data_IF_653638644475
#
_entry.id   IF_653638644475
#
_cell.length_a   1.000
_cell.length_b   1.000
_cell.length_c   1.000
_cell.angle_alpha   90.00
_cell.angle_beta   90.00
_cell.angle_gamma   90.00
#
_symmetry.space_group_name_H-M   'P 1'
#
loop_
_entity.id
_entity.type
_entity.pdbx_description
1 polymer ?
#
# COMPACT_ATOMS: atom_id res chain seq x y z
N UNK A 1 6.91 7.01 -4.37
CA UNK A 1 7.19 6.53 -5.59
C UNK A 1 6.51 7.06 -6.75
N UNK A 2 7.03 6.50 -8.03
CA UNK A 2 5.74 6.86 -8.88
C UNK A 2 5.63 5.77 -9.85
N UNK A 3 3.92 5.46 -9.63
CA UNK A 3 2.82 4.84 -10.73
C UNK A 3 2.12 5.83 -11.61
N UNK A 4 2.93 5.54 -13.08
CA UNK A 4 1.97 5.89 -13.85
C UNK A 4 0.78 5.53 -14.46
N UNK A 5 -0.53 6.03 -14.46
CA UNK A 5 -1.50 6.02 -14.97
C UNK A 5 -1.67 5.02 -16.04
N UNK A 6 -0.74 4.99 -16.82
CA UNK A 6 -0.59 3.69 -18.28
C UNK A 6 -0.47 2.63 -17.42
N UNK A 7 0.27 2.06 -16.50
CA UNK A 7 0.99 1.48 -16.21
C UNK A 7 2.10 0.74 -16.52
N UNK A 8 2.83 1.51 -17.73
CA UNK A 8 3.80 1.10 -18.38
C UNK A 8 4.68 2.42 -18.27
N UNK A 9 6.04 2.07 -18.28
CA UNK A 9 7.16 2.84 -18.27
C UNK A 9 7.86 3.36 -19.37
N UNK A 10 8.44 4.12 -19.70
CA UNK A 10 9.42 4.77 -21.22
C UNK A 10 10.56 3.78 -20.99
N UNK A 11 11.59 3.23 -22.16
CA UNK A 11 12.86 2.62 -22.26
C UNK A 11 13.44 3.35 -21.13
N UNK A 12 13.67 4.89 -20.72
CA UNK A 12 14.38 5.42 -19.74
C UNK A 12 14.49 5.19 -18.56
N UNK A 13 13.49 4.40 -18.45
CA UNK A 13 12.95 3.78 -16.68
C UNK A 13 13.28 2.22 -16.31
N UNK A 14 12.67 1.64 -17.60
CA UNK A 14 13.49 0.51 -17.85
C UNK A 14 14.80 -0.41 -17.66
N UNK A 15 15.49 0.50 -18.29
CA UNK A 15 16.77 0.69 -18.72
C UNK A 15 17.72 1.06 -16.87
N UNK A 16 17.06 1.90 -15.97
CA UNK A 16 17.74 1.73 -14.84
C UNK A 16 17.66 0.08 -13.84
N UNK A 17 19.32 0.52 -13.14
CA UNK A 17 19.26 -0.78 -12.40
C UNK A 17 17.91 -1.09 -11.16
N UNK A 18 18.20 -2.53 -11.36
CA UNK A 18 17.14 -2.70 -9.95
C UNK A 18 17.41 -2.99 -8.87
N UNK A 19 16.78 -2.84 -7.70
CA UNK A 19 16.97 -2.99 -6.38
C UNK A 19 17.52 -4.39 -5.87
N UNK A 20 17.94 -4.36 -5.17
CA UNK A 20 18.69 -5.53 -4.95
C UNK A 20 17.65 -7.01 -4.74
N UNK A 21 16.31 -6.72 -4.08
CA UNK A 21 14.93 -7.64 -4.70
C UNK A 21 14.76 -7.65 -5.59
N UNK A 22 15.03 -7.03 -6.40
CA UNK A 22 14.34 -6.82 -7.86
C UNK A 22 12.95 -6.28 -8.00
N UNK A 23 12.36 -5.60 -6.86
CA UNK A 23 11.15 -4.60 -7.11
C UNK A 23 11.13 -3.78 -7.45
N UNK A 24 12.10 -3.04 -7.59
CA UNK A 24 12.24 -0.98 -8.15
C UNK A 24 12.77 -0.81 -8.98
N UNK A 25 13.10 -0.41 -9.74
CA UNK A 25 14.13 0.74 -10.82
C UNK A 25 14.40 1.32 -10.05
N UNK A 26 15.73 2.07 -10.12
CA UNK A 26 16.39 2.91 -9.04
C UNK A 26 16.78 4.36 -9.73
N UNK A 27 15.46 4.74 -10.10
CA UNK A 27 16.72 6.55 -10.13
C UNK A 27 17.64 7.30 -9.60
N UNK A 28 17.89 8.39 -10.37
CA UNK A 28 19.41 8.96 -10.09
C UNK A 28 19.08 9.97 -8.86
N UNK A 29 17.76 10.17 -9.14
CA UNK A 29 17.14 11.21 -8.05
C UNK A 29 16.70 10.45 -6.52
N UNK A 30 16.68 9.19 -6.67
CA UNK A 30 16.05 8.95 -5.59
C UNK A 30 15.43 8.29 -5.94
N UNK A 31 14.41 8.42 -6.36
CA UNK A 31 12.74 7.96 -7.05
C UNK A 31 12.95 6.27 -7.07
N UNK A 32 11.88 5.66 -6.42
CA UNK A 32 11.96 4.07 -6.99
C UNK A 32 10.61 3.98 -7.70
N UNK A 33 11.09 3.09 -8.70
CA UNK A 33 9.80 2.89 -9.58
C UNK A 33 9.40 1.52 -10.02
N UNK A 34 8.13 0.74 -8.98
CA UNK A 34 8.24 -0.33 -8.83
C UNK A 34 8.34 -1.27 -10.20
N UNK A 35 9.12 -2.15 -10.16
CA UNK A 35 8.71 -3.18 -11.19
C UNK A 35 7.34 -3.50 -12.11
N UNK A 36 6.80 -3.75 -10.96
CA UNK A 36 5.24 -3.76 -11.71
C UNK A 36 4.29 -2.51 -11.42
N UNK A 37 4.20 -1.73 -12.38
CA UNK A 37 3.68 -0.10 -12.07
C UNK A 37 1.86 -0.47 -11.50
N UNK A 38 1.88 -1.68 -10.93
CA UNK A 38 -0.16 -1.72 -10.39
C UNK A 38 -0.01 -0.27 -9.33
N UNK A 39 -1.03 0.40 -9.57
CA UNK A 39 -1.43 0.99 -7.70
C UNK A 39 -2.11 -0.03 -6.87
N UNK A 40 -2.04 -0.04 -5.70
CA UNK A 40 -2.61 -0.82 -4.73
C UNK A 40 -3.52 0.34 -3.90
N UNK A 41 -4.25 0.22 -3.30
CA UNK A 41 -4.67 0.64 -1.66
C UNK A 41 -4.59 0.30 -0.66
N UNK A 42 -3.83 1.10 0.08
CA UNK A 42 -3.26 0.40 1.58
C UNK A 42 -3.87 1.58 2.20
N UNK A 43 -3.70 0.84 3.58
CA UNK A 43 -4.38 1.76 4.80
C UNK A 43 -3.56 2.79 5.74
N UNK A 44 -4.08 3.70 5.51
CA UNK A 44 -3.53 4.75 6.48
C UNK A 44 -3.51 4.48 7.52
N UNK A 45 -1.91 4.87 7.97
CA UNK A 45 -1.21 4.72 9.01
C UNK A 45 -2.35 4.74 10.26
N UNK A 46 -2.59 4.13 11.47
CA UNK A 46 -3.71 4.27 11.97
C UNK A 46 -5.11 3.36 11.71
N UNK A 47 -4.84 3.38 10.34
CA UNK A 47 -6.32 2.69 9.94
C UNK A 47 -6.09 1.04 9.76
N UNK A 48 -4.96 0.46 9.95
CA UNK A 48 -4.99 -0.89 9.53
C UNK A 48 -5.79 -1.75 10.10
N UNK A 49 -6.18 -3.01 8.96
CA UNK A 49 -7.19 -3.71 8.88
C UNK A 49 -7.47 -4.61 10.42
N UNK A 50 -5.97 -5.21 10.80
CA UNK A 50 -5.78 -5.23 12.45
C UNK A 50 -6.90 -5.00 13.87
N UNK A 51 -6.77 -3.42 13.31
CA UNK A 51 -7.55 -2.43 14.19
C UNK A 51 -8.49 -2.42 14.15
N UNK A 52 -9.25 -2.07 13.09
CA UNK A 52 -10.49 -1.99 12.71
C UNK A 52 -11.09 -3.14 13.09
N UNK A 53 -10.81 -4.41 12.50
CA UNK A 53 -11.39 -5.91 13.20
C UNK A 53 -11.35 -5.91 14.41
N UNK A 54 -10.19 -5.58 15.24
CA UNK A 54 -10.23 -5.82 16.66
C UNK A 54 -11.37 -4.81 17.59
N UNK A 55 -11.12 -3.90 17.48
CA UNK A 55 -12.62 -2.79 17.48
C UNK A 55 -13.88 -3.26 17.17
N UNK A 56 -13.87 -3.39 15.48
CA UNK A 56 -15.35 -4.39 15.75
C UNK A 56 -15.69 -5.43 15.95
N UNK A 57 -14.72 -6.33 16.18
CA UNK A 57 -14.76 -7.49 17.40
C UNK A 57 -15.69 -6.99 18.46
N UNK A 58 -14.83 -6.26 19.18
CA UNK A 58 -15.01 -5.67 20.69
C UNK A 58 -16.42 -4.89 20.93
N UNK A 59 -16.68 -4.64 19.50
CA UNK A 59 -17.68 -3.44 19.77
C UNK A 59 -19.08 -4.08 19.33
N UNK A 60 -18.94 -5.44 18.83
CA UNK A 60 -20.05 -6.11 18.52
C UNK A 60 -20.88 -5.92 16.90
N UNK A 61 -19.74 -5.24 16.12
CA UNK A 61 -20.37 -5.19 14.78
C UNK A 61 -20.44 -6.13 14.17
N UNK A 62 -22.10 -5.64 13.62
CA UNK A 62 -22.33 -6.53 12.31
C UNK A 62 -21.82 -6.32 11.31
N UNK A 63 -21.66 -7.60 10.00
CA UNK A 63 -20.99 -7.51 8.77
C UNK A 63 -21.45 -6.05 7.89
N UNK A 64 -22.85 -5.90 8.35
CA UNK A 64 -23.10 -4.43 7.65
C UNK A 64 -22.20 -3.31 7.90
N UNK A 65 -22.10 -3.44 9.22
CA UNK A 65 -21.46 -2.16 10.20
C UNK A 65 -19.91 -1.45 9.72
N UNK A 66 -19.17 -2.93 9.65
CA UNK A 66 -17.89 -3.55 9.53
C UNK A 66 -18.04 -2.79 7.63
N UNK A 67 -18.86 -3.67 6.77
CA UNK A 67 -18.66 -2.92 5.49
C UNK A 67 -18.58 -1.71 5.53
N UNK A 68 -19.97 -1.31 5.97
CA UNK A 68 -20.11 0.64 5.89
C UNK A 68 -18.77 1.42 6.52
N UNK A 69 -18.35 0.69 7.35
CA UNK A 69 -17.10 1.34 7.57
C UNK A 69 -15.73 1.51 6.66
N UNK A 70 -15.45 -0.12 6.28
CA UNK A 70 -14.71 -0.30 5.25
C UNK A 70 -14.83 0.31 4.14
N UNK A 71 -15.85 1.09 3.65
CA UNK A 71 -16.15 2.02 2.74
C UNK A 71 -15.62 3.39 2.45
N UNK A 72 -15.32 3.84 3.72
CA UNK A 72 -14.77 5.39 3.90
C UNK A 72 -13.42 5.47 2.96
N UNK A 73 -13.50 6.38 2.17
CA UNK A 73 -11.86 6.30 1.23
C UNK A 73 -11.03 6.90 1.85
N UNK A 74 -11.31 7.65 3.16
CA UNK A 74 -10.47 8.30 3.90
C UNK A 74 -9.69 6.93 4.76
N UNK A 75 -9.73 5.99 4.76
CA UNK A 75 -9.27 4.58 5.23
C UNK A 75 -7.87 4.35 4.66
N UNK A 76 -7.78 4.91 3.01
CA UNK A 76 -7.02 4.12 2.34
C UNK A 76 -6.04 5.74 1.59
N UNK A 77 -4.72 5.05 1.26
CA UNK A 77 -4.22 5.71 0.26
C UNK A 77 -3.39 5.07 -0.30
N UNK A 78 -3.13 5.28 -1.49
CA UNK A 78 -2.51 4.73 -2.74
C UNK A 78 -0.88 5.05 -2.43
N UNK A 79 -0.83 3.60 -2.70
CA UNK A 79 0.59 2.93 -2.39
C UNK A 79 1.06 1.94 -4.10
N UNK A 80 2.01 2.16 -3.81
CA UNK A 80 2.66 1.12 -4.83
C UNK A 80 2.73 -0.64 -4.65
N UNK A 81 2.39 -1.24 -5.36
CA UNK A 81 2.80 -2.83 -4.79
C UNK A 81 3.20 -3.85 -3.33
N UNK A 82 4.68 -3.19 -4.23
CA UNK A 82 5.78 -3.62 -2.89
C UNK A 82 5.87 -2.93 -1.77
N UNK A 83 5.27 -1.61 -1.43
CA UNK A 83 5.10 -0.96 -0.54
C UNK A 83 3.98 -1.43 0.12
N UNK A 84 2.36 -1.40 -0.10
CA UNK A 84 1.39 -2.21 0.36
C UNK A 84 1.72 -3.73 0.85
N UNK A 85 2.05 -4.31 -0.14
CA UNK A 85 2.27 -5.61 0.64
C UNK A 85 2.82 -6.04 1.25
N UNK A 86 3.77 -4.92 1.40
CA UNK A 86 4.97 -5.21 2.87
C UNK A 86 4.41 -4.14 3.93
N UNK A 87 3.36 -3.86 4.10
CA UNK A 87 2.84 -3.63 5.01
C UNK A 87 3.68 -1.75 5.66
N UNK A 88 4.45 -1.25 4.66
CA UNK A 88 5.30 0.20 4.95
C UNK A 88 4.81 1.09 5.81
N UNK A 89 3.48 1.38 5.35
CA UNK A 89 3.22 2.66 6.00
C UNK A 89 1.94 2.38 6.88
N UNK A 90 2.38 0.59 7.71
CA UNK A 90 1.09 0.57 8.71
C UNK A 90 1.95 1.04 9.83
N UNK A 91 1.41 0.42 11.21
CA UNK A 91 1.63 0.55 12.08
C UNK A 91 1.82 -1.28 12.51
N UNK A 92 3.07 -1.32 13.16
CA UNK A 92 2.92 -2.97 13.59
C UNK A 92 1.71 -3.27 14.82
N UNK A 93 1.31 -4.38 14.64
CA UNK A 93 0.40 -5.07 15.57
C UNK A 93 1.79 -4.92 16.83
N UNK A 94 1.22 -4.12 17.56
CA UNK A 94 1.71 -4.74 18.92
C UNK A 94 1.86 -6.52 19.41
N UNK A 95 2.89 -6.68 19.59
CA UNK A 95 3.02 -8.22 20.31
C UNK A 95 1.97 -7.95 21.57
N UNK A 96 0.78 -9.14 21.60
CA UNK A 96 0.06 -9.22 22.74
C UNK A 96 0.75 -9.93 23.75
#
# INVERSE_FOLDING_TARGET
>A
MLVPVSKQYEDAILNLPKSADGKYYLGADGIRYPVDPTYHLGHVSGQEWWRIRDMAIREHWTRQQLIEYCNRPGLYQVEDAPGNLSHASELPREAG
#
